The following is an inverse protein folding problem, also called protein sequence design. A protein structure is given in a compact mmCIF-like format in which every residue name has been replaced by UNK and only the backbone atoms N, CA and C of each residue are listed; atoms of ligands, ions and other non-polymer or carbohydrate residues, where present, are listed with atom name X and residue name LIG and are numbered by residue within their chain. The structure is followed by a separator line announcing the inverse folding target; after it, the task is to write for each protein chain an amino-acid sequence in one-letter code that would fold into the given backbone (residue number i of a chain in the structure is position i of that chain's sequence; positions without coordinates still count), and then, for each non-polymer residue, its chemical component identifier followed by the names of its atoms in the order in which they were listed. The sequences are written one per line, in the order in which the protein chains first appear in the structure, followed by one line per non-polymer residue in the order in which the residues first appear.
data_IF_836169508686
#
_entry.id   IF_836169508686
#
_cell.length_a   1.000
_cell.length_b   1.000
_cell.length_c   1.000
_cell.angle_alpha   90.00
_cell.angle_beta   90.00
_cell.angle_gamma   90.00
#
_symmetry.space_group_name_H-M   'P 1'
#
loop_
_entity.id
_entity.type
_entity.pdbx_description
1 polymer ?
#
# COMPACT_ATOMS: atom_id res chain seq x y z
N UNK A 1 -1.03 -23.45 5.42
CA UNK A 1 -1.83 -22.03 4.42
C UNK A 1 -0.16 -21.26 4.55
N UNK A 2 -0.45 -21.12 2.96
CA UNK A 2 0.70 -20.20 2.17
C UNK A 2 0.57 -18.36 2.98
N UNK A 3 1.32 -17.78 3.39
CA UNK A 3 0.76 -16.54 4.10
C UNK A 3 0.44 -15.68 3.40
N UNK A 4 0.85 -15.93 1.85
CA UNK A 4 -0.17 -15.10 0.58
C UNK A 4 -1.44 -14.82 0.27
N UNK A 5 -1.56 -16.69 0.69
CA UNK A 5 -3.17 -17.17 0.21
C UNK A 5 -4.24 -16.13 1.85
N UNK A 6 -3.30 -16.69 2.57
CA UNK A 6 -4.15 -15.55 3.53
C UNK A 6 -4.39 -14.32 3.63
N UNK A 7 -3.44 -13.46 3.33
CA UNK A 7 -3.42 -12.50 2.75
C UNK A 7 -4.49 -12.12 2.07
N UNK A 8 -4.62 -12.71 0.82
CA UNK A 8 -5.60 -12.50 -0.24
C UNK A 8 -7.00 -13.23 0.16
N UNK A 9 -7.07 -13.96 0.80
CA UNK A 9 -8.51 -14.24 1.22
C UNK A 9 -9.15 -13.03 2.33
N UNK A 10 -8.06 -12.94 2.81
CA UNK A 10 -8.71 -11.62 4.25
C UNK A 10 -8.40 -10.00 3.13
N UNK A 11 -7.82 -9.81 2.27
CA UNK A 11 -7.89 -8.62 1.61
C UNK A 11 -9.75 -9.08 0.92
N UNK A 12 -10.15 -9.98 0.32
CA UNK A 12 -11.64 -10.25 -0.45
C UNK A 12 -12.63 -10.21 0.89
N UNK A 13 -12.34 -10.71 1.67
CA UNK A 13 -13.06 -10.26 2.71
C UNK A 13 -13.37 -8.84 3.45
N UNK A 14 -12.22 -8.31 3.21
CA UNK A 14 -12.11 -6.55 3.71
C UNK A 14 -13.07 -6.63 2.55
N UNK A 15 -12.32 -6.58 1.23
CA UNK A 15 -13.32 -5.94 -0.30
C UNK A 15 -14.81 -5.97 0.17
N UNK A 16 -15.37 -7.20 0.55
CA UNK A 16 -16.79 -7.51 0.58
C UNK A 16 -17.31 -6.53 1.75
N UNK A 17 -16.39 -6.38 2.98
CA UNK A 17 -17.03 -5.55 4.41
C UNK A 17 -17.29 -4.09 3.36
N UNK A 18 -16.21 -3.63 3.16
CA UNK A 18 -16.08 -2.08 2.09
C UNK A 18 -17.31 -1.76 1.42
N UNK A 19 -17.25 -2.93 0.38
CA UNK A 19 -17.57 -2.16 -0.86
C UNK A 19 -18.97 -1.78 -0.76
N UNK A 20 -20.15 -1.71 0.27
CA UNK A 20 -21.20 -0.87 0.66
C UNK A 20 -21.19 0.22 0.77
N UNK A 21 -20.18 0.47 1.27
CA UNK A 21 -19.55 1.90 1.85
C UNK A 21 -18.64 2.95 0.71
N UNK A 22 -18.24 2.15 -0.46
CA UNK A 22 -17.49 2.63 -1.50
C UNK A 22 -17.58 2.82 -2.44
N UNK A 23 -18.04 3.99 -3.19
CA UNK A 23 -18.36 4.25 -4.84
C UNK A 23 -17.68 3.12 -5.76
N UNK A 24 -16.57 2.92 -5.59
CA UNK A 24 -15.91 2.39 -6.51
C UNK A 24 -14.87 1.27 -5.47
N UNK A 25 -14.70 -0.12 -5.14
CA UNK A 25 -13.78 -0.69 -4.52
C UNK A 25 -13.25 -1.94 -5.70
N UNK A 26 -12.12 -2.23 -5.86
CA UNK A 26 -11.95 -3.59 -6.50
C UNK A 26 -10.60 -4.09 -6.23
N UNK A 27 -10.34 -5.41 -6.30
CA UNK A 27 -9.08 -5.74 -5.94
C UNK A 27 -8.09 -5.83 -6.84
N UNK A 28 -6.74 -5.44 -7.02
CA UNK A 28 -5.70 -5.25 -7.65
C UNK A 28 -5.05 -6.63 -8.05
N UNK A 29 -5.71 -7.62 -9.13
CA UNK A 29 -5.10 -8.84 -9.75
C UNK A 29 -4.02 -8.68 -10.11
N UNK A 30 -3.78 -7.34 -10.95
CA UNK A 30 -2.39 -7.37 -11.76
C UNK A 30 -1.03 -7.24 -11.52
N UNK A 31 -1.21 -6.75 -9.76
CA UNK A 31 0.08 -7.23 -8.68
C UNK A 31 0.93 -8.29 -8.10
N UNK A 32 -0.71 -9.15 -8.42
CA UNK A 32 -0.78 -10.30 -7.12
C UNK A 32 -0.36 -10.31 -5.73
N UNK A 33 -0.85 -8.97 -5.45
CA UNK A 33 -0.40 -8.89 -3.85
C UNK A 33 -2.21 -8.52 -3.48
N UNK A 34 -2.05 -8.23 -1.82
CA UNK A 34 -3.29 -8.10 -1.87
C UNK A 34 -3.86 -6.84 -1.19
N UNK A 35 -3.90 -5.70 -2.36
CA UNK A 35 -4.60 -4.81 -2.02
C UNK A 35 -5.56 -4.64 -2.80
N UNK A 36 -6.37 -3.46 -2.28
CA UNK A 36 -7.15 -2.74 -2.82
C UNK A 36 -7.78 -1.47 -3.41
N UNK A 37 -8.12 -1.31 -4.58
CA UNK A 37 -8.04 -0.07 -5.12
C UNK A 37 -9.26 0.40 -5.11
N UNK A 38 -9.69 1.44 -5.02
CA UNK A 38 -10.97 2.41 -5.23
C UNK A 38 -11.17 3.91 -4.85
N UNK A 39 -12.11 4.42 -4.79
CA UNK A 39 -12.45 5.75 -4.33
C UNK A 39 -13.90 5.36 -3.33
N UNK A 40 -13.92 6.13 -2.16
CA UNK A 40 -15.13 6.07 -1.31
C UNK A 40 -16.02 6.62 -1.73
N UNK A 41 -16.34 8.10 -2.05
CA UNK A 41 -16.98 9.01 -3.20
C UNK A 41 -16.78 9.19 -4.29
N UNK A 42 -17.53 9.58 -4.88
CA UNK A 42 -17.46 9.66 -6.68
C UNK A 42 -16.54 10.60 -6.98
N UNK A 43 -16.74 11.63 -5.84
CA UNK A 43 -15.41 13.18 -6.27
C UNK A 43 -14.25 12.91 -5.55
N UNK A 44 -13.89 11.66 -4.83
CA UNK A 44 -12.60 11.49 -4.16
C UNK A 44 -11.80 11.02 -5.38
N UNK A 45 -10.37 10.91 -4.72
CA UNK A 45 -9.33 10.56 -5.37
C UNK A 45 -9.23 9.24 -5.55
N UNK A 46 -8.50 8.08 -6.29
CA UNK A 46 -8.56 6.80 -5.95
C UNK A 46 -7.03 6.78 -5.08
N UNK A 47 -7.82 5.71 -3.85
CA UNK A 47 -6.58 5.50 -2.99
C UNK A 47 -6.14 3.76 -3.50
N UNK A 48 -5.10 3.28 -2.64
CA UNK A 48 -5.10 2.25 -2.72
C UNK A 48 -5.05 1.62 -1.51
N UNK A 49 -5.54 0.51 -0.71
CA UNK A 49 -5.76 -0.24 0.75
C UNK A 49 -4.51 -1.29 0.24
N UNK A 50 -3.75 -1.23 1.71
CA UNK A 50 -2.88 -2.34 1.45
C UNK A 50 -3.00 -3.05 2.87
N UNK A 51 -3.71 -4.42 2.82
CA UNK A 51 -3.90 -5.20 3.79
C UNK A 51 -2.56 -5.68 4.71
N UNK A 52 -2.25 -5.49 5.77
CA UNK A 52 -1.58 -6.41 6.66
C UNK A 52 -1.86 -6.79 7.55
N UNK A 53 -1.30 -8.50 8.22
CA UNK A 53 -1.40 -8.79 9.45
C UNK A 53 -1.45 -8.04 10.72
N UNK A 54 -1.83 -8.11 11.50
CA UNK A 54 -1.67 -7.14 12.92
C UNK A 54 -0.58 -7.54 13.94
N UNK A 55 -0.21 -8.85 13.65
CA UNK A 55 0.24 -9.56 14.42
C UNK A 55 1.99 -9.67 13.98
N UNK A 56 1.72 -8.62 12.89
CA UNK A 56 3.05 -8.29 12.02
C UNK A 56 3.91 -7.12 12.05
N UNK A 57 5.16 -6.77 12.47
CA UNK A 57 5.91 -6.07 12.88
C UNK A 57 6.01 -5.62 11.64
N UNK A 58 6.02 -4.26 11.47
CA UNK A 58 5.90 -3.79 9.70
C UNK A 58 7.23 -2.80 9.91
N UNK A 59 8.13 -2.72 9.96
CA UNK A 59 9.48 -1.62 9.54
C UNK A 59 8.79 -0.87 8.42
N UNK A 60 10.38 0.39 8.71
CA UNK A 60 9.53 1.26 7.68
C UNK A 60 10.47 0.85 6.13
N UNK A 61 11.19 -0.26 5.87
CA UNK A 61 12.13 -0.42 4.70
C UNK A 61 10.52 -1.43 4.33
N UNK A 62 9.67 -2.35 5.00
CA UNK A 62 8.77 -2.57 4.91
C UNK A 62 7.73 -1.93 4.26
N UNK A 63 7.16 -1.36 5.01
CA UNK A 63 6.35 0.06 5.01
C UNK A 63 6.69 0.98 3.45
N UNK A 64 7.58 1.65 3.04
CA UNK A 64 8.26 1.92 1.83
C UNK A 64 8.31 1.07 0.51
N UNK A 65 8.20 -0.28 1.07
CA UNK A 65 8.47 -1.26 -0.08
C UNK A 65 6.40 -1.69 -0.54
N UNK A 66 5.78 -1.23 0.40
CA UNK A 66 4.41 -1.60 0.22
C UNK A 66 4.17 -0.03 -0.46
N UNK A 67 4.54 0.91 -0.12
CA UNK A 67 4.24 1.89 -1.04
C UNK A 67 4.87 2.14 -2.39
N UNK A 68 6.21 1.86 -2.83
CA UNK A 68 7.11 1.73 -4.18
C UNK A 68 5.84 0.80 -4.81
N UNK A 69 5.43 -0.53 -4.36
CA UNK A 69 5.13 -1.49 -4.76
C UNK A 69 3.49 -1.04 -5.43
N UNK A 70 2.66 -0.28 -4.39
CA UNK A 70 1.69 0.26 -4.98
C UNK A 70 1.44 0.91 -6.34
N UNK A 71 2.68 1.65 -6.69
CA UNK A 71 2.68 2.93 -7.40
C UNK A 71 2.35 4.03 -7.37
N UNK A 72 2.01 4.52 -5.46
CA UNK A 72 1.67 5.63 -5.90
C UNK A 72 2.36 6.30 -4.38
N UNK A 73 2.22 7.29 -4.47
CA UNK A 73 2.91 8.50 -3.24
C UNK A 73 2.51 8.12 -1.95
N UNK A 74 1.16 7.39 -1.61
CA UNK A 74 0.63 7.34 -0.67
C UNK A 74 -0.15 5.79 -0.45
N UNK A 75 0.00 5.49 0.34
CA UNK A 75 -1.47 4.40 0.57
C UNK A 75 -2.17 4.38 1.93
N UNK A 76 -3.12 3.82 1.96
CA UNK A 76 -3.86 3.45 3.40
C UNK A 76 -3.62 2.04 3.87
N UNK A 77 -2.74 1.97 4.81
CA UNK A 77 -2.84 0.51 5.86
C UNK A 77 -3.80 0.08 6.27
N UNK A 78 -4.76 -1.17 5.81
CA UNK A 78 -5.90 -1.73 6.79
C UNK A 78 -4.88 -2.98 7.35
N UNK A 79 -4.85 -2.69 8.91
CA UNK A 79 -4.23 -3.48 10.15
C UNK A 79 -5.02 -4.30 10.10
N UNK A 80 -5.24 -5.72 10.29
CA UNK A 80 -6.52 -6.61 10.54
C UNK A 80 -5.85 -7.33 11.97
N UNK A 81 -6.51 -7.09 12.61
CA UNK A 81 -6.65 -8.15 13.77
C UNK A 81 -7.29 -9.10 14.29
N UNK A 82 -6.75 -10.29 15.01
CA UNK A 82 -7.42 -11.03 15.37
C UNK A 82 -8.82 -11.36 15.55
N UNK A 83 -9.38 -10.42 16.14
CA UNK A 83 -10.87 -10.02 16.63
C UNK A 83 -11.56 -9.57 15.77
N UNK A 84 -10.82 -9.52 14.45
CA UNK A 84 -11.74 -9.42 12.86
C UNK A 84 -12.04 -8.00 12.87
N UNK A 85 -11.35 -7.24 13.76
CA UNK A 85 -11.37 -5.49 13.76
C UNK A 85 -10.66 -5.05 12.61
N UNK A 86 -10.47 -4.18 12.17
CA UNK A 86 -9.52 -3.49 11.06
C UNK A 86 -9.22 -1.95 11.83
N UNK A 87 -8.13 -1.32 11.43
CA UNK A 87 -7.57 -0.04 11.63
C UNK A 87 -7.21 0.16 10.20
N UNK A 88 -7.80 1.80 9.94
CA UNK A 88 -6.83 2.24 8.69
C UNK A 88 -6.31 3.40 8.93
N UNK A 89 -4.87 3.13 8.62
CA UNK A 89 -3.80 4.37 8.63
C UNK A 89 -3.41 4.68 7.21
N UNK A 90 -3.87 5.86 6.97
CA UNK A 90 -2.63 7.02 5.70
C UNK A 90 -1.12 6.71 6.16
N UNK A 91 -0.34 6.30 5.14
CA UNK A 91 0.65 6.65 4.79
C UNK A 91 1.22 7.28 3.78
N UNK A 92 2.46 7.87 3.80
CA UNK A 92 2.84 8.56 2.54
C UNK A 92 4.22 9.15 3.18
N UNK A 93 5.14 8.66 1.59
CA UNK A 93 6.43 9.47 1.95
C UNK A 93 6.33 10.59 1.27
N UNK A 94 6.95 11.89 2.28
CA UNK A 94 6.95 13.16 2.21
C UNK A 94 7.99 13.42 1.51
N UNK A 95 7.89 14.80 0.58
CA UNK A 95 9.14 14.88 -0.48
C UNK A 95 10.28 15.67 0.35
N UNK A 96 10.17 15.92 1.85
CA UNK A 96 11.08 16.26 2.61
C UNK A 96 11.51 14.55 3.89
N UNK A 97 11.34 14.02 3.34
CA UNK A 97 11.96 12.45 3.99
C UNK A 97 13.33 12.39 3.02
N UNK A 98 14.05 12.17 4.50
CA UNK A 98 15.89 12.17 4.34
C UNK A 98 15.62 10.92 2.43
N UNK A 99 15.30 10.58 2.30
CA UNK A 99 14.71 9.45 1.48
C UNK A 99 15.16 9.50 0.02
N UNK A 100 14.42 10.55 -0.27
CA UNK A 100 14.41 10.98 -1.68
C UNK A 100 15.74 11.97 -2.19
N UNK A 101 16.21 12.58 -0.86
CA UNK A 101 17.09 12.73 -1.70
C UNK A 101 18.38 12.09 -1.92
N UNK A 102 18.44 10.77 -1.33
CA UNK A 102 19.13 9.83 -1.72
C UNK A 102 19.11 8.95 -2.78
N UNK A 103 17.71 9.32 -3.46
CA UNK A 103 17.41 8.62 -4.93
C UNK A 103 17.73 9.73 -5.98
N UNK A 104 18.01 11.12 -5.83
CA UNK A 104 18.49 12.18 -6.63
C UNK A 104 20.08 11.85 -6.74
N UNK A 105 20.67 11.75 -5.84
CA UNK A 105 22.05 11.88 -5.79
C UNK A 105 22.80 10.42 -6.26
N UNK A 106 22.19 9.46 -6.01
CA UNK A 106 23.03 8.14 -6.81
C UNK A 106 22.78 8.64 -8.72
N UNK A 107 21.19 9.03 -9.01
CA UNK A 107 21.26 9.57 -10.27
C UNK A 107 21.89 10.37 -11.06
N UNK A 108 22.28 11.38 -10.34
CA UNK A 108 23.65 12.65 -10.60
C UNK A 108 24.81 11.34 -10.89
N UNK A 109 25.34 11.05 -10.36
CA UNK A 109 26.74 10.32 -9.91
C UNK A 109 27.18 8.87 -11.32
N UNK A 110 26.16 8.57 -12.21
CA UNK A 110 26.71 8.11 -12.94
C UNK A 110 26.60 8.72 -14.71
N UNK A 111 26.30 9.65 -14.36
CA UNK A 111 26.38 10.66 -16.04
C UNK A 111 27.56 11.51 -16.05
N UNK A 112 29.07 11.69 -15.80
CA UNK A 112 29.89 12.04 -15.87
C UNK A 112 31.07 10.93 -15.34
N UNK A 113 31.22 10.21 -16.35
CA UNK A 113 32.69 9.66 -17.14
C UNK A 113 32.66 9.50 -18.53
N UNK A 114 32.78 10.20 -19.28
CA UNK A 114 33.25 10.24 -20.69
C UNK A 114 33.51 11.55 -21.46
N UNK A 115 34.69 12.32 -20.91
CA UNK A 115 35.87 13.73 -21.41
C UNK A 115 36.83 13.03 -21.51
#
# INVERSE_FOLDING_TARGET
MDETELEKELTKKLQKRLRPSWHELRYDEKRNKPYLVGKKKETDGMRTLCLVNGGMNMNFQGLKTHIKDSGSSNITLAIYSDDSTSVFYKCQMGLKSHFLRDQTIESTEKSGENG
#
